data_IF_010131318803
#
_entry.id   IF_010131318803
#
_cell.length_a   1.000
_cell.length_b   1.000
_cell.length_c   1.000
_cell.angle_alpha   90.00
_cell.angle_beta   90.00
_cell.angle_gamma   90.00
#
_symmetry.space_group_name_H-M   'P 1'
#
loop_
_entity.id
_entity.type
_entity.pdbx_description
1 polymer ?
#
# COMPACT_ATOMS: atom_id res chain seq x y z
N UNK A 1 -73.30 2.32 -48.29
CA UNK A 1 -72.70 3.16 -48.31
C UNK A 1 -72.06 3.19 -46.33
N UNK A 2 -70.88 4.10 -46.43
CA UNK A 2 -70.27 4.18 -45.10
C UNK A 2 -70.69 3.76 -44.04
N UNK A 3 -69.85 3.45 -43.40
CA UNK A 3 -67.77 4.17 -42.89
C UNK A 3 -68.00 3.47 -41.50
N UNK A 4 -66.43 3.06 -41.26
CA UNK A 4 -65.52 2.60 -39.98
C UNK A 4 -65.89 3.28 -39.40
N UNK A 5 -65.27 2.44 -37.49
CA UNK A 5 -64.18 3.21 -37.07
C UNK A 5 -64.43 2.16 -35.88
N UNK A 6 -62.87 1.66 -35.84
CA UNK A 6 -62.31 0.82 -34.77
C UNK A 6 -61.77 1.51 -33.55
N UNK A 7 -62.29 1.47 -31.97
CA UNK A 7 -61.30 1.99 -30.90
C UNK A 7 -60.57 0.62 -30.28
N UNK A 8 -59.48 1.31 -30.74
CA UNK A 8 -58.03 0.54 -30.31
C UNK A 8 -57.76 0.86 -28.98
N UNK A 9 -57.61 0.25 -27.35
CA UNK A 9 -57.10 0.81 -26.20
C UNK A 9 -55.60 1.10 -26.71
N UNK A 10 -55.09 1.89 -26.15
CA UNK A 10 -54.05 2.63 -25.59
C UNK A 10 -53.44 2.07 -24.57
N UNK A 11 -53.08 1.32 -23.78
CA UNK A 11 -51.95 0.86 -22.80
C UNK A 11 -50.77 1.24 -22.70
N UNK A 12 -50.64 2.70 -22.15
CA UNK A 12 -49.22 3.51 -21.86
C UNK A 12 -47.83 2.42 -21.45
N UNK A 13 -47.49 1.53 -21.89
CA UNK A 13 -46.25 0.65 -21.33
C UNK A 13 -45.34 1.86 -21.44
N UNK A 14 -45.09 2.22 -19.83
CA UNK A 14 -43.38 3.03 -20.11
C UNK A 14 -43.12 2.37 -20.03
N UNK A 15 -41.71 1.60 -21.07
CA UNK A 15 -40.56 0.96 -21.74
C UNK A 15 -39.53 1.92 -20.19
N UNK A 16 -39.23 0.91 -19.31
CA UNK A 16 -38.49 1.35 -18.39
C UNK A 16 -36.92 1.05 -18.90
N UNK A 17 -36.26 2.16 -19.55
CA UNK A 17 -35.05 1.98 -20.35
C UNK A 17 -33.51 1.74 -18.84
N UNK A 18 -33.76 0.69 -18.92
CA UNK A 18 -32.44 -0.10 -17.75
C UNK A 18 -31.17 0.13 -18.44
N UNK A 19 -30.73 1.46 -18.27
CA UNK A 19 -29.61 1.83 -18.61
C UNK A 19 -28.46 0.85 -17.67
N UNK A 20 -28.15 -0.29 -18.06
CA UNK A 20 -27.09 -1.06 -17.56
C UNK A 20 -26.06 -0.11 -17.54
N UNK A 21 -25.85 0.70 -16.41
CA UNK A 21 -24.61 1.23 -16.38
C UNK A 21 -23.40 -0.01 -16.28
N UNK A 22 -22.85 -0.80 -17.07
CA UNK A 22 -21.41 -1.00 -17.20
C UNK A 22 -20.42 -0.11 -16.49
N UNK A 23 -20.37 0.43 -15.16
CA UNK A 23 -19.65 0.79 -14.52
C UNK A 23 -18.23 -0.13 -14.93
N UNK A 24 -17.45 0.05 -16.23
CA UNK A 24 -16.41 -0.21 -16.14
C UNK A 24 -15.52 0.43 -14.93
N UNK A 25 -15.74 0.62 -14.41
CA UNK A 25 -14.46 0.80 -13.27
C UNK A 25 -13.04 -0.05 -13.76
N UNK A 26 -12.18 0.27 -14.43
CA UNK A 26 -11.36 -0.41 -14.43
C UNK A 26 -10.99 -0.66 -13.04
N UNK A 27 -11.20 -2.39 -12.51
CA UNK A 27 -10.48 -2.49 -11.50
C UNK A 27 -9.07 -2.46 -11.51
N UNK A 28 -8.87 -1.22 -10.81
CA UNK A 28 -7.67 -0.74 -9.98
C UNK A 28 -7.07 -1.88 -9.17
N UNK A 29 -6.20 -2.12 -9.31
CA UNK A 29 -5.77 -4.02 -8.53
C UNK A 29 -5.17 -2.85 -7.27
N UNK A 30 -4.74 -3.57 -6.21
CA UNK A 30 -4.72 -3.28 -5.13
C UNK A 30 -3.27 -2.70 -4.84
N UNK A 31 -2.51 -2.63 -6.04
CA UNK A 31 -0.98 -2.41 -5.85
C UNK A 31 -1.57 -0.94 -6.66
N UNK A 32 -2.23 -0.66 -7.50
CA UNK A 32 -2.86 0.52 -8.65
C UNK A 32 -3.38 1.99 -6.89
N UNK A 33 -3.78 1.05 -6.09
CA UNK A 33 -4.63 1.87 -5.18
C UNK A 33 -3.52 2.39 -4.47
N UNK A 34 -2.62 1.12 -3.56
CA UNK A 34 -1.31 1.76 -3.24
C UNK A 34 -0.44 2.68 -4.01
N UNK A 35 -0.02 2.58 -4.76
CA UNK A 35 1.16 3.42 -5.32
C UNK A 35 0.28 4.73 -5.59
N UNK A 36 -1.06 4.94 -5.80
CA UNK A 36 -1.43 6.25 -5.87
C UNK A 36 -1.70 7.09 -4.15
N UNK A 37 -2.36 6.26 -3.66
CA UNK A 37 -2.29 6.54 -2.24
C UNK A 37 -0.87 6.94 -1.20
N UNK A 38 0.55 6.10 -1.71
CA UNK A 38 1.41 6.93 -1.43
C UNK A 38 2.23 8.05 -2.47
N UNK A 39 2.04 8.10 -3.48
CA UNK A 39 2.04 9.19 -4.39
C UNK A 39 1.11 10.66 -3.62
N UNK A 40 0.35 10.35 -3.14
CA UNK A 40 -0.44 11.49 -2.58
C UNK A 40 0.36 11.61 -1.58
N UNK A 41 1.35 10.79 -0.56
CA UNK A 41 1.90 11.19 0.23
C UNK A 41 3.29 11.74 0.24
N UNK A 42 3.87 12.65 -0.91
CA UNK A 42 5.06 12.86 -1.02
C UNK A 42 4.88 14.01 -0.33
N UNK A 43 5.93 14.89 0.25
CA UNK A 43 6.12 15.97 0.76
C UNK A 43 7.89 16.63 0.11
N UNK A 44 8.11 17.27 0.74
CA UNK A 44 9.15 18.97 0.33
C UNK A 44 10.59 17.84 0.67
N UNK A 45 11.65 17.73 -0.01
CA UNK A 45 12.73 17.22 0.67
C UNK A 45 13.38 17.73 2.13
N UNK A 46 12.57 18.61 2.20
CA UNK A 46 13.23 19.20 3.71
C UNK A 46 12.46 18.51 4.74
N UNK A 47 11.56 17.61 4.38
CA UNK A 47 10.49 17.37 4.91
C UNK A 47 11.31 16.23 5.89
N UNK A 48 11.11 15.86 7.58
CA UNK A 48 12.22 15.39 7.82
C UNK A 48 11.33 13.48 7.11
N UNK A 49 10.30 13.44 6.98
CA UNK A 49 9.72 11.99 6.44
C UNK A 49 9.96 11.78 5.32
N UNK A 50 10.55 12.78 4.51
CA UNK A 50 10.87 12.97 3.18
C UNK A 50 11.43 11.32 2.50
N UNK A 51 12.68 10.78 3.34
CA UNK A 51 13.26 9.51 2.91
C UNK A 51 12.08 8.51 3.27
N UNK A 52 11.40 8.41 4.21
CA UNK A 52 10.63 7.37 4.55
C UNK A 52 9.74 7.49 3.24
N UNK A 53 9.09 8.54 3.22
CA UNK A 53 7.96 8.27 1.95
C UNK A 53 8.32 7.98 0.50
N UNK A 54 9.52 8.18 0.25
CA UNK A 54 10.00 8.04 -1.04
C UNK A 54 10.59 6.67 -1.25
N UNK A 55 11.17 5.71 -0.28
CA UNK A 55 11.49 4.90 0.28
C UNK A 55 10.33 3.76 0.06
N UNK A 56 8.87 4.08 0.85
CA UNK A 56 7.85 2.91 0.82
C UNK A 56 7.16 3.42 -0.82
N UNK A 57 7.79 4.63 -1.27
CA UNK A 57 6.61 4.81 -2.54
C UNK A 57 7.48 4.18 -3.31
N UNK A 58 8.51 3.90 -3.48
CA UNK A 58 9.85 3.22 -4.33
C UNK A 58 9.60 1.36 -4.34
N UNK A 59 9.23 1.19 -3.00
CA UNK A 59 8.69 -0.43 -2.89
C UNK A 59 7.58 -0.20 -3.15
N UNK A 60 6.30 0.15 -3.29
CA UNK A 60 4.89 -0.10 -3.42
C UNK A 60 5.16 -0.18 -5.25
N UNK A 61 5.94 0.65 -5.66
CA UNK A 61 5.99 0.96 -6.93
C UNK A 61 6.78 0.12 -7.98
N UNK A 62 7.94 -0.82 -7.11
CA UNK A 62 8.82 -1.41 -7.81
C UNK A 62 8.16 -2.71 -7.49
N UNK A 63 8.08 -3.18 -6.03
CA UNK A 63 7.27 -4.39 -5.74
C UNK A 63 5.71 -5.12 -6.48
N UNK A 64 5.16 -4.07 -7.07
CA UNK A 64 3.84 -4.24 -8.08
C UNK A 64 3.83 -4.47 -9.31
N UNK A 65 5.48 -3.36 -9.75
CA UNK A 65 5.92 -4.62 -10.99
C UNK A 65 6.33 -5.54 -11.02
N UNK A 66 7.20 -6.22 -10.17
CA UNK A 66 7.83 -7.55 -9.75
C UNK A 66 6.99 -8.52 -9.07
N UNK A 67 5.80 -7.94 -8.74
CA UNK A 67 4.90 -9.00 -7.77
C UNK A 67 4.43 -10.19 -8.26
N UNK A 68 4.31 -10.40 -9.83
CA UNK A 68 4.31 -11.70 -10.61
C UNK A 68 5.93 -12.55 -10.75
N UNK A 69 6.72 -11.95 -10.07
CA UNK A 69 7.92 -13.09 -9.94
C UNK A 69 7.55 -13.45 -8.02
N UNK A 70 6.63 -13.57 -7.59
CA UNK A 70 6.10 -13.77 -5.89
C UNK A 70 5.71 -15.45 -6.40
N UNK A 71 5.53 -15.87 -5.31
CA UNK A 71 5.13 -17.40 -4.85
C UNK A 71 3.83 -16.95 -4.60
N UNK A 72 3.33 -16.17 -3.89
CA UNK A 72 2.04 -15.50 -4.00
C UNK A 72 1.51 -14.04 -4.32
N UNK A 73 1.68 -13.82 -5.79
CA UNK A 73 0.95 -12.35 -6.12
C UNK A 73 0.40 -11.64 -5.03
N UNK A 74 -0.93 -12.23 -5.14
CA UNK A 74 -2.36 -11.75 -4.87
C UNK A 74 -1.74 -11.53 -2.79
N UNK A 75 -0.93 -12.81 -2.15
CA UNK A 75 -0.41 -12.21 -0.86
C UNK A 75 0.30 -10.85 -0.86
N UNK A 76 1.11 -10.73 -2.00
CA UNK A 76 2.03 -9.39 -1.67
C UNK A 76 0.46 -7.89 -1.86
N UNK A 77 -0.19 -8.16 -2.74
CA UNK A 77 -1.27 -7.54 -3.40
C UNK A 77 -1.94 -7.05 -1.57
N UNK A 78 -2.65 -7.88 -1.00
CA UNK A 78 -2.93 -7.93 0.08
C UNK A 78 -1.82 -7.00 1.36
N UNK A 79 -1.22 -7.96 1.33
CA UNK A 79 -0.11 -7.10 2.43
C UNK A 79 0.03 -6.14 1.92
N UNK A 80 0.96 -5.07 1.00
CA UNK A 80 1.05 -3.84 0.35
C UNK A 80 0.08 -2.70 0.47
N UNK A 81 -1.39 -3.32 0.45
CA UNK A 81 -2.50 -2.38 0.50
C UNK A 81 -2.69 -2.19 1.85
N UNK A 82 -2.38 -3.23 2.65
CA UNK A 82 -2.88 -3.19 4.16
C UNK A 82 -1.83 -2.39 4.76
N UNK A 83 -0.61 -2.35 4.22
CA UNK A 83 0.11 -1.44 5.06
C UNK A 83 0.55 -0.43 4.52
N UNK A 84 0.33 0.02 3.26
CA UNK A 84 0.11 1.62 2.81
C UNK A 84 -1.02 2.24 3.64
N UNK A 85 -1.74 1.74 3.10
CA UNK A 85 -3.46 1.98 4.14
C UNK A 85 -3.40 2.48 5.28
N UNK A 86 -2.27 1.65 6.06
CA UNK A 86 -2.22 2.13 7.65
C UNK A 86 -1.87 3.21 7.69
N UNK A 87 -0.45 3.53 7.02
CA UNK A 87 0.54 5.03 6.92
C UNK A 87 -0.59 6.37 6.51
N UNK A 88 -1.32 5.74 5.02
CA UNK A 88 -1.88 6.69 4.57
C UNK A 88 -2.57 7.77 5.11
N UNK A 89 -3.59 6.25 5.66
CA UNK A 89 -5.16 6.99 6.41
C UNK A 89 -4.61 7.34 7.92
N UNK A 90 -3.15 7.39 8.33
CA UNK A 90 -3.20 8.09 9.77
C UNK A 90 -3.77 6.88 10.57
N UNK A 91 -3.68 6.05 10.48
CA UNK A 91 -4.39 4.92 11.87
C UNK A 91 -3.32 4.09 12.83
N UNK A 92 -3.75 3.97 13.93
CA UNK A 92 -2.31 3.71 14.88
C UNK A 92 -1.99 4.96 15.42
N UNK A 93 -0.33 4.94 15.59
CA UNK A 93 0.24 5.64 16.06
C UNK A 93 0.41 6.47 15.34
N UNK A 94 0.50 6.64 13.63
CA UNK A 94 1.35 7.46 12.67
C UNK A 94 1.00 8.99 13.31
N UNK A 95 -0.37 9.80 13.26
CA UNK A 95 -0.77 11.00 13.88
C UNK A 95 0.20 11.49 14.74
N UNK A 96 0.72 10.42 15.78
CA UNK A 96 1.45 11.17 16.59
C UNK A 96 3.02 10.78 16.44
N UNK A 97 3.32 9.77 15.65
CA UNK A 97 4.68 9.55 14.77
C UNK A 97 4.91 10.80 14.11
N UNK A 98 4.16 11.02 12.91
CA UNK A 98 4.47 12.43 12.08
C UNK A 98 4.85 13.51 12.92
N UNK A 99 3.89 14.18 13.97
CA UNK A 99 4.48 15.17 14.88
C UNK A 99 5.11 15.55 15.62
N UNK A 100 5.78 13.96 16.44
CA UNK A 100 7.53 13.85 17.14
C UNK A 100 7.93 14.18 16.08
N UNK A 101 8.23 13.77 14.64
CA UNK A 101 9.30 13.74 13.74
C UNK A 101 9.31 15.12 13.46
N UNK A 102 8.07 16.14 13.22
CA UNK A 102 8.27 17.76 13.05
C UNK A 102 9.06 18.09 13.98
N UNK A 103 8.82 17.95 15.09
CA UNK A 103 10.02 18.19 16.97
C UNK A 103 11.04 17.86 16.61
N UNK A 104 11.21 16.86 16.37
CA UNK A 104 12.25 15.92 16.28
C UNK A 104 13.37 15.99 15.49
N UNK A 105 12.93 16.64 14.11
CA UNK A 105 13.35 17.60 12.97
C UNK A 105 14.22 18.47 13.37
N UNK A 106 14.64 18.91 14.18
CA UNK A 106 14.90 20.17 14.74
C UNK A 106 16.47 19.82 15.53
N UNK A 107 16.26 18.26 16.33
CA UNK A 107 17.70 17.90 16.43
C UNK A 107 18.10 16.81 15.79
N UNK A 108 17.33 15.94 15.01
CA UNK A 108 17.85 14.89 14.23
C UNK A 108 16.86 14.12 13.34
N UNK A 109 17.18 14.72 12.32
CA UNK A 109 16.02 13.43 11.15
C UNK A 109 16.63 12.33 11.22
N UNK A 110 17.25 11.67 11.82
CA UNK A 110 17.71 9.96 11.42
C UNK A 110 16.57 9.68 12.78
N UNK A 111 16.41 10.54 13.77
CA UNK A 111 15.24 10.02 14.79
C UNK A 111 14.32 9.71 14.39
N UNK A 112 13.32 10.65 13.76
CA UNK A 112 12.33 10.33 12.45
C UNK A 112 12.34 9.39 11.89
N UNK A 113 13.49 8.94 10.88
CA UNK A 113 13.38 7.86 10.59
C UNK A 113 13.15 6.48 10.87
N UNK A 114 13.91 6.40 11.82
CA UNK A 114 14.51 5.54 12.88
C UNK A 114 12.84 5.25 13.58
N UNK A 115 12.20 5.83 13.97
CA UNK A 115 10.85 5.67 14.72
C UNK A 115 9.93 5.37 13.64
N UNK A 116 10.04 6.25 12.82
CA UNK A 116 8.66 5.67 11.64
C UNK A 116 8.83 4.07 11.36
N UNK A 117 10.08 3.60 10.77
CA UNK A 117 10.51 2.11 10.51
C UNK A 117 10.51 1.24 11.08
N UNK A 118 10.82 1.26 12.54
CA UNK A 118 10.32 1.05 13.61
C UNK A 118 9.02 0.63 13.85
N UNK A 119 7.99 1.50 13.91
CA UNK A 119 6.96 1.56 14.13
C UNK A 119 6.22 0.69 12.86
N UNK A 120 6.46 1.17 11.63
CA UNK A 120 6.05 0.08 10.45
C UNK A 120 6.15 -0.85 10.64
N UNK A 121 7.61 -1.22 10.88
CA UNK A 121 7.75 -2.88 10.52
C UNK A 121 7.42 -3.80 11.94
N UNK A 122 7.58 -3.35 13.04
CA UNK A 122 7.11 -3.67 14.38
C UNK A 122 5.60 -4.11 14.99
N UNK A 123 4.99 -2.81 14.12
CA UNK A 123 3.77 -2.55 14.39
C UNK A 123 2.81 -2.78 13.20
N UNK A 124 2.75 -2.55 12.52
CA UNK A 124 1.75 -2.77 11.15
C UNK A 124 2.15 -3.50 10.73
N UNK A 125 3.30 -3.67 9.60
CA UNK A 125 4.11 -5.36 8.96
C UNK A 125 3.62 -6.32 9.88
N UNK A 126 3.88 -6.75 10.73
CA UNK A 126 3.69 -7.59 11.75
C UNK A 126 1.81 -8.20 12.10
N UNK A 127 0.78 -7.25 12.14
CA UNK A 127 -0.19 -6.99 12.29
C UNK A 127 -1.18 -7.01 10.79
N UNK A 128 -0.61 -6.75 9.77
CA UNK A 128 -0.85 -7.00 8.59
C UNK A 128 -0.85 -8.37 8.20
N UNK A 129 0.01 -8.72 7.95
CA UNK A 129 0.96 -10.30 7.75
C UNK A 129 0.35 -11.20 8.59
N UNK A 130 -0.06 -11.34 9.43
CA UNK A 130 -1.26 -11.95 10.62
C UNK A 130 -2.96 -12.14 9.76
N UNK A 131 -3.10 -10.96 9.49
CA UNK A 131 -4.47 -11.00 8.53
C UNK A 131 -4.09 -11.92 7.69
N UNK A 132 -3.39 -11.03 6.98
CA UNK A 132 -3.39 -11.65 5.13
C UNK A 132 -2.44 -12.81 4.87
N UNK A 133 -1.55 -13.41 5.91
CA UNK A 133 -0.98 -14.63 5.85
C UNK A 133 0.70 -13.96 6.14
N UNK A 134 1.53 -15.20 6.64
CA UNK A 134 2.72 -14.69 6.59
C UNK A 134 4.04 -14.84 5.82
N UNK A 135 3.45 -15.03 4.43
CA UNK A 135 3.89 -15.47 3.14
C UNK A 135 5.15 -16.42 3.08
N UNK A 136 6.14 -16.87 1.91
CA UNK A 136 6.89 -17.79 2.15
C UNK A 136 8.17 -17.31 1.99
N UNK A 137 9.02 -18.37 2.56
CA UNK A 137 10.78 -17.41 2.37
C UNK A 137 10.70 -17.03 0.77
N UNK A 138 10.52 -17.56 -0.27
CA UNK A 138 10.99 -16.89 -1.48
C UNK A 138 10.33 -15.42 -1.74
N UNK A 139 8.78 -15.13 -1.13
CA UNK A 139 8.15 -14.12 -1.28
C UNK A 139 9.17 -12.99 -0.59
N UNK A 140 9.63 -13.58 0.80
CA UNK A 140 10.14 -12.64 1.66
C UNK A 140 11.84 -12.41 0.71
N UNK A 141 12.23 -13.11 0.01
CA UNK A 141 13.60 -12.83 -0.73
C UNK A 141 13.27 -11.90 -1.84
N UNK A 142 12.51 -12.54 -2.46
CA UNK A 142 11.90 -11.48 -3.46
C UNK A 142 11.68 -9.65 -3.24
N UNK A 143 10.72 -9.49 -1.94
CA UNK A 143 10.64 -8.32 -1.62
C UNK A 143 11.80 -7.64 -1.08
N UNK A 144 12.44 -8.49 -0.36
CA UNK A 144 13.67 -7.83 0.38
C UNK A 144 14.73 -7.23 -0.86
N UNK A 145 14.68 -7.95 -2.12
CA UNK A 145 15.90 -7.65 -3.30
C UNK A 145 15.04 -6.29 -3.60
N UNK A 146 13.78 -6.06 -4.09
CA UNK A 146 13.24 -4.72 -4.09
C UNK A 146 13.41 -3.93 -2.98
N UNK A 147 12.98 -3.56 -1.94
CA UNK A 147 13.77 -2.88 -0.64
C UNK A 147 14.83 -2.44 -0.72
N UNK A 148 15.83 -3.34 -0.79
CA UNK A 148 17.24 -3.60 -1.12
C UNK A 148 17.93 -2.34 -1.95
N UNK A 149 16.71 -2.87 -3.20
CA UNK A 149 17.26 -1.43 -4.78
C UNK A 149 16.78 -0.50 -4.64
N UNK A 150 15.23 -0.35 -4.14
CA UNK A 150 14.83 1.40 -3.63
C UNK A 150 15.80 1.96 -2.32
N UNK A 151 16.17 1.17 -1.11
CA UNK A 151 17.08 2.13 -0.70
C UNK A 151 19.16 2.46 -1.46
N UNK A 152 19.15 1.59 -2.24
CA UNK A 152 20.07 1.71 -3.22
C UNK A 152 19.94 2.83 -4.09
N UNK A 153 18.88 3.49 -4.03
CA UNK A 153 18.13 4.82 -5.26
C UNK A 153 18.76 6.01 -4.09
N UNK A 154 18.61 5.97 -3.06
CA UNK A 154 18.58 7.03 -1.97
C UNK A 154 20.15 7.60 -1.47
N UNK A 155 20.72 6.87 -1.32
CA UNK A 155 22.42 7.37 -0.87
C UNK A 155 22.87 5.55 -0.30
N UNK A 156 24.46 5.54 -0.84
CA UNK A 156 25.20 4.34 0.04
C UNK A 156 25.18 4.24 1.36
N UNK A 157 24.90 5.30 2.29
CA UNK A 157 24.36 5.02 3.97
C UNK A 157 23.31 4.43 4.28
N UNK A 158 22.19 4.98 3.69
CA UNK A 158 20.79 4.39 3.65
C UNK A 158 20.81 2.85 3.25
N UNK A 159 21.51 2.43 1.74
CA UNK A 159 21.51 1.22 1.51
C UNK A 159 22.54 0.56 2.52
N UNK A 160 23.33 0.76 2.83
CA UNK A 160 24.62 0.67 3.68
C UNK A 160 23.68 -0.07 5.40
N UNK A 161 23.14 0.48 5.79
CA UNK A 161 22.71 0.57 7.05
C UNK A 161 21.15 -0.17 7.08
N UNK A 162 20.56 0.24 5.81
CA UNK A 162 19.70 -0.56 5.24
C UNK A 162 19.68 -2.18 5.54
N UNK A 163 20.82 -2.69 4.61
CA UNK A 163 21.03 -3.98 4.64
C UNK A 163 21.02 -4.93 5.57
N UNK A 164 21.84 -4.51 6.66
CA UNK A 164 21.42 -5.25 7.88
C UNK A 164 20.24 -5.06 8.70
N UNK A 165 19.27 -4.03 8.88
CA UNK A 165 18.51 -3.86 9.98
C UNK A 165 17.17 -4.09 8.88
N UNK A 166 17.16 -4.25 7.48
CA UNK A 166 16.38 -4.61 6.67
C UNK A 166 16.29 -6.30 7.28
N UNK A 167 17.25 -7.00 7.17
CA UNK A 167 17.60 -8.53 7.13
C UNK A 167 17.15 -8.89 8.81
N UNK A 168 17.43 -8.08 9.65
CA UNK A 168 16.83 -7.96 11.23
C UNK A 168 15.63 -7.63 11.43
N UNK A 169 14.87 -6.77 10.66
CA UNK A 169 13.61 -6.30 11.14
C UNK A 169 12.66 -7.83 9.77
N UNK A 170 13.26 -7.79 8.55
CA UNK A 170 12.20 -9.21 7.96
C UNK A 170 12.32 -10.46 9.03
N UNK A 171 13.39 -11.31 8.81
CA UNK A 171 13.51 -12.07 10.25
C UNK A 171 12.65 -11.74 11.35
N UNK A 172 12.72 -10.66 11.97
CA UNK A 172 11.61 -10.62 13.11
C UNK A 172 10.14 -10.58 13.03
N UNK A 173 9.98 -9.55 11.93
CA UNK A 173 8.24 -9.67 11.62
C UNK A 173 7.91 -10.74 10.85
N UNK A 174 8.29 -11.75 9.79
CA UNK A 174 8.16 -13.11 10.00
C UNK A 174 8.29 -13.64 11.24
N UNK A 175 9.21 -14.18 11.56
CA UNK A 175 8.79 -14.65 12.64
C UNK A 175 8.19 -14.58 13.50
N UNK A 176 8.05 -13.18 14.37
CA UNK A 176 6.33 -12.87 14.72
C UNK A 176 5.31 -13.21 14.15
N UNK A 177 5.37 -13.06 13.04
CA UNK A 177 3.87 -13.84 12.31
C UNK A 177 3.99 -15.02 12.29
N UNK A 178 5.01 -15.74 12.20
CA UNK A 178 4.57 -17.13 12.05
C UNK A 178 4.48 -18.01 13.68
N UNK A 179 4.90 -17.55 14.76
CA UNK A 179 5.07 -17.56 16.35
C UNK A 179 4.05 -16.52 16.75
N UNK A 180 3.05 -16.15 16.95
CA UNK A 180 2.09 -15.33 17.77
C UNK A 180 2.25 -15.64 19.41
N UNK A 181 2.46 -14.76 20.04
CA UNK A 181 2.58 -15.29 21.64
C UNK A 181 1.45 -15.19 22.68
#
# INVERSE_FOLDING_TARGET
>A
MRAWAFGVALTWTAFAWTSAQTTSSTLCSACDEAIVEMRGKAVTPSDPRALFVRVQTCIAESGCVSKDELEDPAWFERVVSGFVRGYVRGLGEWPRLERDCTLLAFLDGALCLDAMVRYHIETELVSVLRAEGCGTQHDWDAVGQVILQCLAREDAWTARFGEVILAAYRFNARYACQHPA
#
